data_IF_598015965148
#
_entry.id   IF_598015965148
#
_cell.length_a   1.000
_cell.length_b   1.000
_cell.length_c   1.000
_cell.angle_alpha   90.00
_cell.angle_beta   90.00
_cell.angle_gamma   90.00
#
_symmetry.space_group_name_H-M   'P 1'
#
loop_
_entity.id
_entity.type
_entity.pdbx_description
1 polymer ?
#
# COMPACT_ATOMS: atom_id res chain seq x y z
N UNK A 1 -4.15 17.70 -6.58
CA UNK A 1 -3.19 16.33 -6.22
C UNK A 1 -4.26 15.46 -7.24
N UNK A 2 -3.59 14.02 -7.25
CA UNK A 2 -3.85 13.27 -8.12
C UNK A 2 -4.94 12.04 -6.94
N UNK A 3 -5.92 11.73 -7.67
CA UNK A 3 -6.51 10.88 -6.93
C UNK A 3 -6.01 9.54 -6.28
N UNK A 4 -5.14 9.37 -6.81
CA UNK A 4 -4.48 7.70 -6.86
C UNK A 4 -3.71 8.28 -5.67
N UNK A 5 -3.06 9.23 -5.44
CA UNK A 5 -2.01 8.84 -4.25
C UNK A 5 -2.07 9.04 -3.06
N UNK A 6 -3.48 8.95 -2.47
CA UNK A 6 -4.06 8.04 -1.34
C UNK A 6 -3.90 6.64 -0.91
N UNK A 7 -3.68 6.02 -2.22
CA UNK A 7 -3.68 5.08 -2.20
C UNK A 7 -1.57 4.62 -2.06
N UNK A 8 -1.37 5.52 -2.05
CA UNK A 8 0.21 4.58 -2.69
C UNK A 8 0.43 4.99 -0.46
N UNK A 9 0.33 5.41 -0.20
CA UNK A 9 0.92 5.54 1.66
C UNK A 9 0.39 4.24 2.33
N UNK A 10 -0.82 3.49 2.13
CA UNK A 10 -1.00 1.82 2.28
C UNK A 10 0.26 1.47 1.95
N UNK A 11 0.32 1.76 0.50
CA UNK A 11 1.73 0.69 -0.02
C UNK A 11 2.95 0.75 0.32
N UNK A 12 3.60 2.12 0.81
CA UNK A 12 4.50 2.20 1.16
C UNK A 12 4.36 1.66 2.89
N UNK A 13 3.28 1.79 3.26
CA UNK A 13 3.52 1.02 5.06
C UNK A 13 3.64 -0.22 5.25
N UNK A 14 3.07 -1.08 4.16
CA UNK A 14 2.86 -2.13 4.13
C UNK A 14 3.89 -3.10 3.61
N UNK A 15 4.22 -3.14 1.84
CA UNK A 15 5.01 -3.46 1.45
C UNK A 15 6.73 -2.50 1.37
N UNK A 16 6.46 -1.82 1.43
CA UNK A 16 7.94 -0.99 1.34
C UNK A 16 8.80 -0.77 2.83
N UNK A 17 8.07 -0.04 3.66
CA UNK A 17 8.36 0.19 5.13
C UNK A 17 9.10 -0.64 5.71
N UNK A 18 10.72 -0.56 5.92
CA UNK A 18 11.06 -1.47 6.63
C UNK A 18 11.56 -2.94 5.80
N UNK A 19 11.36 -3.16 4.49
CA UNK A 19 11.48 -4.20 3.83
C UNK A 19 12.83 -4.53 3.21
N UNK A 20 13.74 -5.41 3.16
CA UNK A 20 14.79 -5.22 1.97
C UNK A 20 14.80 -6.61 0.98
N UNK A 21 14.06 -6.73 -0.47
CA UNK A 21 13.57 -7.30 -1.15
C UNK A 21 15.03 -7.07 -1.75
N UNK A 22 15.50 -8.89 -1.94
CA UNK A 22 16.71 -9.15 -2.34
C UNK A 22 16.97 -8.99 -4.05
N UNK A 23 16.03 -8.76 -5.24
CA UNK A 23 15.96 -8.24 -6.24
C UNK A 23 14.40 -7.58 -6.83
N UNK A 24 14.27 -6.95 -7.37
CA UNK A 24 13.30 -6.37 -8.41
C UNK A 24 11.83 -6.92 -8.44
N UNK A 25 12.41 -8.49 -8.95
CA UNK A 25 10.74 -9.71 -8.62
C UNK A 25 10.33 -9.78 -7.51
N UNK A 26 11.09 -10.20 -6.41
CA UNK A 26 10.60 -10.14 -5.13
C UNK A 26 9.89 -8.92 -4.45
N UNK A 27 10.25 -7.73 -5.14
CA UNK A 27 9.15 -6.81 -4.42
C UNK A 27 8.37 -6.46 -5.52
N UNK A 28 7.77 -6.92 -6.59
CA UNK A 28 7.05 -7.04 -7.62
C UNK A 28 5.92 -7.61 -7.20
N UNK A 29 6.33 -9.02 -6.50
CA UNK A 29 5.32 -10.46 -5.94
C UNK A 29 4.95 -9.89 -4.59
N UNK A 30 5.74 -8.75 -3.78
CA UNK A 30 4.84 -8.75 -2.67
C UNK A 30 4.10 -7.81 -3.05
N UNK A 31 4.52 -6.43 -3.92
CA UNK A 31 3.27 -5.63 -4.26
C UNK A 31 1.85 -6.08 -4.64
N UNK A 32 2.02 -7.08 -5.78
CA UNK A 32 1.22 -7.62 -6.24
C UNK A 32 0.25 -8.62 -5.32
N UNK A 33 0.76 -9.35 -4.56
CA UNK A 33 0.16 -10.02 -3.00
C UNK A 33 -0.60 -8.95 -2.21
N UNK A 34 -0.17 -7.52 -1.88
CA UNK A 34 -0.73 -6.81 -1.10
C UNK A 34 -2.09 -6.08 -2.00
N UNK A 35 -1.66 -5.89 -3.42
CA UNK A 35 -3.05 -5.41 -4.12
C UNK A 35 -4.35 -6.28 -3.68
N UNK A 36 -3.68 -7.50 -3.70
CA UNK A 36 -5.15 -8.67 -4.23
C UNK A 36 -5.57 -8.80 -2.51
N UNK A 37 -4.69 -8.63 -1.25
CA UNK A 37 -5.34 -9.09 -0.21
C UNK A 37 -6.26 -7.43 0.23
N UNK A 38 -5.74 -6.04 -0.40
CA UNK A 38 -5.90 -4.45 -0.16
C UNK A 38 -7.62 -4.52 -1.00
N UNK A 39 -7.85 -5.43 -2.25
CA UNK A 39 -8.81 -5.22 -2.76
C UNK A 39 -9.80 -6.53 -2.01
N UNK A 40 -9.17 -7.90 -1.07
CA UNK A 40 -10.23 -8.77 -0.64
C UNK A 40 -10.33 -7.61 0.86
N UNK A 41 -9.61 -6.60 1.29
CA UNK A 41 -9.95 -6.00 2.94
C UNK A 41 -10.30 -4.82 2.06
N UNK A 42 -10.60 -4.17 1.60
CA UNK A 42 -11.15 -3.02 1.65
C UNK A 42 -11.72 -2.06 2.42
N UNK A 43 -12.17 -2.05 3.70
CA UNK A 43 -12.79 -2.07 4.62
C UNK A 43 -11.78 -2.26 6.48
N UNK A 44 -10.28 -2.49 5.93
CA UNK A 44 -9.66 -2.91 6.77
C UNK A 44 -9.41 -1.74 7.61
N UNK A 45 -9.41 -1.70 9.04
CA UNK A 45 -8.78 -0.19 9.38
C UNK A 45 -8.54 0.41 9.61
N UNK A 46 -6.52 -0.70 9.65
CA UNK A 46 -5.12 -0.12 9.26
C UNK A 46 -5.56 0.65 8.32
N UNK A 47 -5.75 0.16 6.97
CA UNK A 47 -5.80 0.42 5.67
C UNK A 47 -6.34 1.69 5.66
N UNK A 48 -7.19 2.01 6.07
CA UNK A 48 -8.27 3.31 5.92
C UNK A 48 -7.57 4.10 6.96
N UNK A 49 -7.23 3.69 8.19
CA UNK A 49 -6.25 5.06 8.55
C UNK A 49 -5.08 5.53 7.63
N UNK A 50 -4.46 4.36 7.26
CA UNK A 50 -2.98 4.76 6.36
C UNK A 50 -3.71 5.76 4.88
N UNK A 51 -4.87 5.74 4.29
CA UNK A 51 -5.11 6.25 3.44
C UNK A 51 -5.82 7.32 4.42
N UNK A 52 -5.88 7.69 5.33
CA UNK A 52 -6.35 9.34 5.72
C UNK A 52 -5.34 10.08 6.12
N UNK A 53 -4.49 9.38 6.06
CA UNK A 53 -3.32 10.07 6.20
C UNK A 53 -2.36 10.90 5.16
N UNK A 54 -3.33 10.72 4.34
CA UNK A 54 -2.99 11.71 2.88
C UNK A 54 -4.07 12.29 2.62
N UNK A 55 -3.95 13.49 3.20
CA UNK A 55 -5.20 14.83 2.97
C UNK A 55 -5.24 15.40 1.59
N UNK A 56 -5.98 14.72 0.58
CA UNK A 56 -6.11 15.13 -0.19
C UNK A 56 -7.02 16.90 -0.02
N UNK A 57 -6.26 17.80 -0.31
CA UNK A 57 -6.53 18.87 -0.48
C UNK A 57 -6.92 19.80 -1.84
#
# INVERSE_FOLDING_TARGET
MNRIECHFAPLRSFVLRGSNYPNHEALATAIRSYLRWRNKHSRHARLLREQKKIKVV
#
